data_IF_619873006730
#
_entry.id   IF_619873006730
#
_cell.length_a   1.000
_cell.length_b   1.000
_cell.length_c   1.000
_cell.angle_alpha   90.00
_cell.angle_beta   90.00
_cell.angle_gamma   90.00
#
_symmetry.space_group_name_H-M   'P 1'
#
loop_
_entity.id
_entity.type
_entity.pdbx_description
1 polymer ?
#
# COMPACT_ATOMS: atom_id res chain seq x y z
N UNK A 1 -14.54 -28.97 -18.37
CA UNK A 1 -14.56 -28.27 -17.78
C UNK A 1 -13.11 -27.44 -17.80
N UNK A 2 -13.18 -25.81 -18.16
CA UNK A 2 -11.76 -25.66 -18.75
C UNK A 2 -10.70 -24.85 -17.51
N UNK A 3 -9.63 -25.73 -17.59
CA UNK A 3 -8.95 -25.12 -16.54
C UNK A 3 -8.10 -24.43 -17.35
N UNK A 4 -8.49 -23.10 -16.28
CA UNK A 4 -7.75 -21.51 -16.67
C UNK A 4 -6.00 -21.66 -17.01
N UNK A 5 -5.51 -21.17 -18.31
CA UNK A 5 -4.48 -21.41 -18.20
C UNK A 5 -3.92 -19.85 -17.84
N UNK A 6 -3.03 -19.88 -17.81
CA UNK A 6 -2.71 -18.08 -16.65
C UNK A 6 -1.94 -17.42 -18.04
N UNK A 7 -1.82 -16.59 -18.22
CA UNK A 7 -1.60 -15.45 -19.32
C UNK A 7 -0.85 -13.87 -18.39
N UNK A 8 0.27 -13.70 -19.58
CA UNK A 8 0.87 -12.34 -19.38
C UNK A 8 -0.34 -11.18 -20.12
N UNK A 9 -0.55 -10.39 -19.33
CA UNK A 9 -1.74 -9.66 -19.37
C UNK A 9 -1.37 -8.16 -19.30
N UNK A 10 0.24 -7.47 -18.74
CA UNK A 10 0.83 -6.97 -18.87
C UNK A 10 0.80 -5.41 -19.47
N UNK A 11 0.58 -5.63 -20.95
CA UNK A 11 0.20 -4.33 -21.83
C UNK A 11 -1.42 -4.15 -21.63
N UNK A 12 -2.36 -4.96 -21.18
CA UNK A 12 -3.43 -5.08 -21.63
C UNK A 12 -3.78 -4.41 -20.53
N UNK A 13 -3.26 -4.76 -18.76
CA UNK A 13 -3.72 -4.51 -17.79
C UNK A 13 -3.09 -3.31 -17.01
N UNK A 14 -2.14 -3.09 -17.00
CA UNK A 14 -1.24 -1.83 -16.49
C UNK A 14 -1.79 -0.86 -16.05
N UNK A 15 -2.33 -0.23 -17.40
CA UNK A 15 -3.25 1.31 -17.84
C UNK A 15 -4.27 1.09 -16.61
N UNK A 16 -5.02 -0.09 -16.86
CA UNK A 16 -6.43 0.08 -16.26
C UNK A 16 -6.44 -0.61 -14.80
N UNK A 17 -5.18 -0.85 -14.46
CA UNK A 17 -4.86 -0.90 -12.94
C UNK A 17 -4.02 0.34 -11.89
N UNK A 18 -3.48 1.09 -13.00
CA UNK A 18 -2.93 2.48 -12.80
C UNK A 18 -3.33 3.20 -11.58
N UNK A 19 -4.80 3.48 -11.28
CA UNK A 19 -5.13 4.08 -10.10
C UNK A 19 -5.03 3.74 -8.84
N UNK A 20 -5.07 2.26 -8.60
CA UNK A 20 -4.95 1.56 -7.67
C UNK A 20 -3.52 1.04 -7.76
N UNK A 21 -2.45 0.92 -8.41
CA UNK A 21 -1.10 0.92 -8.03
C UNK A 21 -0.30 2.19 -7.68
N UNK A 22 -0.72 3.53 -8.22
CA UNK A 22 -0.49 4.38 -7.60
C UNK A 22 -0.92 4.95 -6.48
N UNK A 23 -1.95 4.57 -6.47
CA UNK A 23 -2.36 4.11 -4.19
C UNK A 23 -1.61 3.82 -3.37
N UNK A 24 -0.87 2.63 -4.29
CA UNK A 24 -0.02 1.82 -3.26
C UNK A 24 1.58 2.15 -3.66
N UNK A 25 1.86 2.87 -4.50
CA UNK A 25 3.07 3.21 -4.64
C UNK A 25 3.67 4.15 -3.33
N UNK A 26 3.25 5.05 -2.78
CA UNK A 26 3.96 6.03 -1.81
C UNK A 26 4.21 4.95 -0.72
N UNK A 27 3.32 4.25 0.14
CA UNK A 27 3.76 3.40 0.71
C UNK A 27 5.07 2.07 0.89
N UNK A 28 4.53 1.39 -0.36
CA UNK A 28 5.86 0.30 -0.70
C UNK A 28 6.62 1.07 -0.98
N UNK A 29 7.19 2.42 -1.72
CA UNK A 29 8.50 2.95 -1.87
C UNK A 29 8.77 3.45 -0.69
N UNK A 30 8.10 3.94 0.23
CA UNK A 30 8.39 4.19 1.55
C UNK A 30 9.43 3.01 2.48
N UNK A 31 8.76 2.08 2.34
CA UNK A 31 9.10 0.87 2.91
C UNK A 31 9.99 0.01 2.63
N UNK A 32 10.25 0.42 1.67
CA UNK A 32 11.08 -0.83 0.52
C UNK A 32 12.36 -0.86 1.19
N UNK A 33 13.31 -0.44 1.49
CA UNK A 33 14.62 -0.48 2.35
C UNK A 33 14.74 -0.93 3.33
N UNK A 34 13.54 -1.06 4.32
CA UNK A 34 13.51 -1.38 5.15
C UNK A 34 13.09 -3.03 5.24
N UNK A 35 12.24 -3.56 4.17
CA UNK A 35 12.39 -4.79 4.01
C UNK A 35 13.18 -5.28 3.12
N UNK A 36 14.08 -4.68 2.03
CA UNK A 36 15.03 -4.75 1.66
C UNK A 36 16.84 -5.25 1.81
N UNK A 37 16.85 -3.97 3.21
CA UNK A 37 17.79 -4.87 3.95
C UNK A 37 17.89 -5.11 5.26
N UNK A 38 16.75 -6.07 5.22
CA UNK A 38 16.09 -6.97 6.70
C UNK A 38 16.11 -6.81 7.79
N UNK A 39 16.22 -5.19 8.12
CA UNK A 39 15.77 -3.97 9.21
C UNK A 39 14.16 -4.72 9.46
N UNK A 40 13.79 -4.96 9.12
CA UNK A 40 11.88 -5.41 9.42
C UNK A 40 11.84 -6.28 8.81
N UNK A 41 10.87 -7.45 9.45
CA UNK A 41 10.44 -8.46 8.52
C UNK A 41 9.05 -7.97 7.70
N UNK A 42 8.90 -8.53 6.53
CA UNK A 42 7.30 -8.20 5.81
C UNK A 42 6.51 -9.05 6.32
N UNK A 43 5.18 -8.72 7.03
CA UNK A 43 4.39 -9.21 7.29
C UNK A 43 2.96 -8.61 6.95
N UNK A 44 1.92 -9.31 6.01
CA UNK A 44 0.83 -8.61 5.64
C UNK A 44 -0.02 -8.91 6.12
N UNK A 45 -0.55 -8.44 7.54
CA UNK A 45 -1.54 -7.74 8.68
C UNK A 45 -2.17 -7.11 8.72
N UNK A 46 -2.91 -7.06 9.99
CA UNK A 46 -4.12 -5.69 9.86
C UNK A 46 -2.87 -4.36 10.32
N UNK A 47 -1.88 -4.80 11.10
CA UNK A 47 -1.39 -3.80 10.94
C UNK A 47 -0.58 -3.21 9.89
N UNK A 48 -0.29 -3.85 8.48
CA UNK A 48 0.40 -3.42 7.93
C UNK A 48 -1.31 -2.84 6.74
N UNK A 49 -1.78 -2.83 7.02
CA UNK A 49 -2.83 -2.68 6.23
C UNK A 49 -3.40 -1.25 6.89
N UNK A 50 -3.59 -0.90 7.92
CA UNK A 50 -3.99 0.05 8.67
C UNK A 50 -2.37 1.32 8.67
N UNK A 51 -1.75 0.84 8.81
CA UNK A 51 -0.35 1.65 8.46
C UNK A 51 -0.96 2.22 7.45
N UNK A 52 -0.33 1.38 6.30
CA UNK A 52 -0.65 1.64 4.69
C UNK A 52 -1.87 2.75 4.77
N UNK A 53 -3.31 2.67 5.08
CA UNK A 53 -4.40 3.32 4.87
C UNK A 53 -4.04 5.05 5.49
N UNK A 54 -3.43 5.09 6.64
CA UNK A 54 -3.24 6.08 7.55
C UNK A 54 -1.99 6.87 6.47
N UNK A 55 -1.48 5.99 6.50
CA UNK A 55 -0.02 6.74 5.43
C UNK A 55 -0.58 7.22 4.25
N UNK A 56 -1.44 6.85 3.85
CA UNK A 56 -1.85 7.31 2.37
C UNK A 56 -2.70 8.27 2.61
N UNK A 57 -3.68 8.92 3.29
CA UNK A 57 -4.72 9.25 4.17
C UNK A 57 -3.57 10.65 4.53
N UNK A 58 -2.43 10.75 5.58
CA UNK A 58 -1.50 12.16 5.62
C UNK A 58 -0.83 12.05 4.94
N UNK A 59 0.01 11.65 3.89
CA UNK A 59 1.20 11.84 2.93
C UNK A 59 0.50 12.25 1.63
N UNK A 60 -0.57 11.82 0.83
CA UNK A 60 -0.90 11.57 -0.30
C UNK A 60 -2.05 12.41 -0.40
N UNK A 61 -2.89 12.63 0.37
CA UNK A 61 -4.25 13.37 0.70
C UNK A 61 -4.71 14.25 1.32
N UNK A 62 -3.54 14.21 2.52
CA UNK A 62 -3.50 15.33 3.47
C UNK A 62 -4.87 15.10 4.48
N UNK A 63 -5.72 14.55 4.22
CA UNK A 63 -7.29 13.91 4.66
C UNK A 63 -7.19 13.77 6.28
N UNK A 64 -6.11 13.36 6.60
CA UNK A 64 -5.81 13.51 8.35
C UNK A 64 -4.68 14.11 8.63
N UNK A 65 -4.33 14.60 9.31
CA UNK A 65 -3.38 16.32 9.96
C UNK A 65 -3.07 15.47 10.98
N UNK A 66 -1.88 15.98 11.59
CA UNK A 66 -1.93 15.87 13.00
C UNK A 66 -2.58 16.86 14.39
N UNK A 67 -3.13 15.93 14.99
CA UNK A 67 -3.99 16.62 15.97
C UNK A 67 -5.58 16.36 15.28
N UNK A 68 -5.48 15.67 14.86
CA UNK A 68 -7.13 15.03 14.26
C UNK A 68 -7.49 13.78 15.23
N UNK A 69 -8.58 13.85 15.41
CA UNK A 69 -9.50 13.04 16.34
C UNK A 69 -9.16 11.64 16.02
N UNK A 70 -8.87 10.94 17.35
CA UNK A 70 -9.06 9.00 16.32
C UNK A 70 -10.33 8.61 16.22
N UNK A 71 -11.14 9.30 16.28
CA UNK A 71 -12.77 8.86 15.33
C UNK A 71 -12.45 9.50 14.43
N UNK A 72 -11.70 10.51 14.14
CA UNK A 72 -11.87 10.47 12.56
C UNK A 72 -11.02 10.22 11.84
N UNK A 73 -10.17 9.61 12.17
CA UNK A 73 -8.99 8.49 12.01
C UNK A 73 -9.35 7.34 11.38
N UNK A 74 -10.08 6.87 12.41
CA UNK A 74 -10.57 5.58 12.37
C UNK A 74 -11.75 5.26 11.05
N UNK A 75 -12.68 6.33 10.70
CA UNK A 75 -13.61 6.78 9.69
C UNK A 75 -12.79 6.70 8.61
N UNK A 76 -12.30 7.59 8.54
CA UNK A 76 -10.76 7.62 7.16
C UNK A 76 -10.50 6.75 7.16
N UNK A 77 -9.84 6.01 7.75
CA UNK A 77 -9.07 4.84 7.63
C UNK A 77 -9.89 3.08 6.91
N UNK A 78 -11.17 3.48 7.55
CA UNK A 78 -12.36 2.34 7.02
C UNK A 78 -12.68 2.96 5.55
N UNK A 79 -12.99 3.87 5.57
CA UNK A 79 -13.07 3.98 3.48
C UNK A 79 -11.77 3.77 3.33
N UNK A 80 -10.76 3.85 3.19
CA UNK A 80 -9.28 4.18 2.75
C UNK A 80 -9.77 2.66 2.74
N UNK A 81 -9.66 1.47 3.52
CA UNK A 81 -9.13 0.24 3.54
C UNK A 81 -10.15 -0.23 2.28
N UNK A 82 -11.44 -0.08 2.51
CA UNK A 82 -12.61 -0.28 1.52
C UNK A 82 -11.91 -0.61 0.29
N UNK A 83 -11.45 0.90 -0.06
CA UNK A 83 -11.34 1.17 -1.32
C UNK A 83 -10.41 0.47 -1.96
N UNK A 84 -9.35 -0.37 -1.22
CA UNK A 84 -7.96 -0.69 -1.36
C UNK A 84 -8.15 -2.95 -1.17
N UNK A 85 -8.84 -2.36 -0.26
CA UNK A 85 -8.73 -4.52 -0.21
C UNK A 85 -9.94 -4.87 -0.11
N UNK A 86 -11.33 -3.74 -0.34
CA UNK A 86 -12.37 -4.85 -0.63
C UNK A 86 -13.30 -4.22 0.50
N UNK A 87 -14.47 -3.82 0.25
CA UNK A 87 -15.95 -3.55 1.26
C UNK A 87 -15.63 -5.14 2.68
N UNK A 88 -15.45 -6.22 1.95
CA UNK A 88 -15.32 -7.68 2.79
C UNK A 88 -14.02 -8.07 3.72
N UNK A 89 -13.20 -7.04 3.39
CA UNK A 89 -12.13 -7.58 4.04
C UNK A 89 -12.22 -7.39 5.43
N UNK A 90 -11.81 -8.02 6.22
CA UNK A 90 -12.02 -7.69 7.85
C UNK A 90 -11.13 -7.67 8.62
N UNK A 91 -10.78 -6.50 9.39
CA UNK A 91 -9.63 -5.90 10.05
C UNK A 91 -9.98 -5.67 11.33
N UNK A 92 -8.74 -5.72 12.36
CA UNK A 92 -9.16 -4.85 13.75
C UNK A 92 -8.36 -3.54 14.05
N UNK A 93 -8.73 -2.52 13.86
CA UNK A 93 -7.98 -1.15 13.73
C UNK A 93 -6.99 -1.65 14.54
N UNK A 94 -5.50 -1.45 14.27
CA UNK A 94 -4.37 -1.73 14.96
C UNK A 94 -3.25 -0.93 14.58
N UNK A 95 -2.56 0.14 16.13
CA UNK A 95 -1.16 0.51 14.94
C UNK A 95 -0.02 0.35 16.02
N UNK A 96 1.31 0.03 15.44
CA UNK A 96 2.25 0.08 16.37
C UNK A 96 2.92 1.82 16.47
N UNK A 97 2.99 1.61 17.43
CA UNK A 97 3.91 3.16 17.33
C UNK A 97 5.02 3.01 16.50
N UNK A 98 5.55 2.43 15.94
CA UNK A 98 6.81 2.21 15.38
C UNK A 98 6.56 1.18 13.81
N UNK A 99 6.37 2.24 12.64
CA UNK A 99 6.62 1.75 11.31
C UNK A 99 8.06 1.84 10.68
N UNK A 100 8.17 0.95 10.18
CA UNK A 100 10.13 1.58 9.53
C UNK A 100 9.73 2.97 9.40
N UNK A 101 10.57 3.78 9.76
CA UNK A 101 10.58 5.05 9.85
C UNK A 101 9.39 6.03 9.36
N UNK A 102 8.41 5.02 9.86
CA UNK A 102 6.94 6.22 10.15
C UNK A 102 6.36 5.64 11.63
N UNK A 103 5.97 6.77 11.87
CA UNK A 103 5.45 6.65 13.50
C UNK A 103 4.27 7.57 13.34
N UNK A 104 3.23 6.66 13.89
CA UNK A 104 2.03 7.27 13.91
C UNK A 104 1.61 6.76 15.40
N UNK A 105 1.17 7.33 16.28
CA UNK A 105 0.11 7.22 17.52
C UNK A 105 -0.69 7.95 18.36
N UNK A 106 -1.66 7.30 18.76
CA UNK A 106 -2.71 8.46 19.72
C UNK A 106 -2.40 8.85 20.41
N UNK A 107 -2.73 9.94 20.98
CA UNK A 107 -2.12 11.31 22.46
C UNK A 107 -3.41 11.37 22.71
N UNK A 108 -4.06 10.58 23.98
CA UNK A 108 -5.44 10.97 24.27
C UNK A 108 -6.36 10.75 23.00
N UNK A 109 -6.73 11.41 22.62
CA UNK A 109 -8.21 11.24 21.98
C UNK A 109 -8.02 11.78 20.35
N UNK A 110 -6.44 11.93 20.01
CA UNK A 110 -5.85 12.93 18.53
C UNK A 110 -4.48 12.04 18.47
N UNK A 111 -4.39 12.17 16.86
CA UNK A 111 -3.02 11.24 16.41
C UNK A 111 -2.05 12.53 16.28
N UNK A 112 -0.81 11.44 16.32
CA UNK A 112 0.59 12.18 16.12
C UNK A 112 0.89 11.42 15.37
N UNK A 113 1.72 12.51 14.11
CA UNK A 113 2.73 12.05 13.40
C UNK A 113 4.21 12.51 13.13
N UNK A 114 5.14 11.41 13.80
CA UNK A 114 6.45 11.33 13.26
C UNK A 114 7.37 10.88 12.18
N UNK A 115 6.88 11.80 10.84
CA UNK A 115 7.29 10.94 9.95
C UNK A 115 8.05 12.23 8.95
N UNK A 116 8.90 11.34 8.15
CA UNK A 116 10.26 12.17 7.69
C UNK A 116 9.29 12.97 5.99
N UNK A 117 9.09 14.17 5.64
CA UNK A 117 8.15 14.54 4.84
C UNK A 117 9.43 13.66 3.79
N UNK A 118 8.92 13.33 2.38
CA UNK A 118 8.97 13.13 1.14
C UNK A 118 8.49 13.47 0.05
N UNK A 119 9.29 13.81 -0.72
CA UNK A 119 8.25 15.30 -2.33
C UNK A 119 7.99 13.68 -2.49
N UNK A 120 6.27 14.14 -3.38
CA UNK A 120 5.39 12.90 -3.79
C UNK A 120 6.55 12.51 -4.99
N UNK A 121 7.36 12.88 -5.75
CA UNK A 121 7.78 13.07 -6.64
C UNK A 121 8.82 11.19 -6.45
N UNK A 122 9.57 11.86 -5.13
CA UNK A 122 10.69 10.52 -5.05
C UNK A 122 10.02 9.57 -4.31
N UNK A 123 8.47 8.78 -4.75
CA UNK A 123 7.97 7.57 -4.64
C UNK A 123 8.16 7.06 -5.73
N UNK A 124 8.56 5.91 -6.13
CA UNK A 124 8.88 5.25 -7.42
C UNK A 124 8.26 3.91 -7.13
N UNK A 125 7.78 3.12 -8.33
CA UNK A 125 7.07 2.11 -8.39
C UNK A 125 7.13 1.86 -10.16
N UNK A 126 7.79 0.70 -10.07
CA UNK A 126 7.60 0.16 -12.06
C UNK A 126 6.58 -1.59 -11.41
N UNK A 127 5.56 -1.44 -12.35
CA UNK A 127 4.96 -2.55 -12.57
C UNK A 127 5.39 -3.38 -13.48
N UNK A 128 6.62 -4.59 -13.62
CA UNK A 128 7.40 -5.69 -14.34
C UNK A 128 6.35 -6.61 -14.67
N UNK A 129 5.59 -7.27 -14.21
CA UNK A 129 4.80 -7.96 -14.43
C UNK A 129 3.35 -8.24 -13.90
N UNK A 130 2.47 -8.73 -14.93
CA UNK A 130 0.87 -8.68 -14.78
C UNK A 130 0.60 -10.10 -15.26
N UNK A 131 0.32 -11.17 -14.52
CA UNK A 131 0.12 -12.21 -14.68
C UNK A 131 -1.50 -12.54 -13.93
N UNK A 132 -2.60 -12.88 -14.75
CA UNK A 132 -3.86 -13.44 -14.56
C UNK A 132 -3.72 -14.65 -14.60
N UNK A 133 -3.52 -14.87 -13.37
CA UNK A 133 -3.29 -17.01 -12.89
C UNK A 133 -4.70 -17.24 -12.90
N UNK A 134 -5.97 -16.93 -12.65
CA UNK A 134 -7.46 -17.38 -12.82
C UNK A 134 -8.02 -16.41 -13.19
N UNK A 135 -9.70 -16.78 -13.25
CA UNK A 135 -10.17 -15.72 -14.01
C UNK A 135 -10.82 -14.25 -13.10
N UNK A 136 -10.04 -13.12 -13.26
CA UNK A 136 -10.31 -12.02 -12.76
C UNK A 136 -9.27 -11.84 -11.39
N UNK A 137 -8.18 -12.67 -11.74
CA UNK A 137 -7.10 -12.87 -10.56
C UNK A 137 -5.97 -12.66 -10.91
N UNK A 138 -5.40 -12.00 -10.31
CA UNK A 138 -4.34 -11.09 -10.92
C UNK A 138 -2.67 -11.38 -10.19
N UNK A 139 -1.73 -11.50 -9.72
CA UNK A 139 -0.45 -11.34 -9.57
C UNK A 139 0.31 -10.08 -10.01
N UNK A 140 1.29 -9.11 -9.47
CA UNK A 140 1.39 -8.27 -10.33
C UNK A 140 3.19 -8.11 -9.67
N UNK A 141 4.12 -8.40 -10.10
CA UNK A 141 5.79 -8.22 -10.29
C UNK A 141 5.93 -6.87 -9.98
N UNK A 142 6.06 -5.81 -8.64
CA UNK A 142 6.47 -4.43 -8.54
C UNK A 142 8.03 -4.24 -8.06
N UNK A 143 8.25 -3.29 -8.08
CA UNK A 143 9.63 -2.78 -8.17
C UNK A 143 9.37 -1.31 -7.12
N UNK A 144 9.67 -1.34 -6.07
CA UNK A 144 9.50 0.36 -5.68
C UNK A 144 10.67 0.47 -4.56
N UNK A 145 11.39 1.93 -4.72
CA UNK A 145 12.24 2.27 -4.00
C UNK A 145 12.27 4.11 -4.02
N UNK A 146 13.13 4.53 -3.42
CA UNK A 146 13.08 5.98 -3.13
C UNK A 146 13.82 6.99 -3.60
N UNK A 147 13.84 7.97 -4.40
CA UNK A 147 14.69 9.00 -5.55
C UNK A 147 15.42 9.76 -4.17
N UNK A 148 16.16 10.28 -3.92
CA UNK A 148 16.74 11.27 -3.12
C UNK A 148 16.62 11.36 -2.25
N UNK A 149 15.49 10.72 -1.28
CA UNK A 149 15.36 10.51 0.40
C UNK A 149 16.38 10.27 1.22
N UNK A 150 17.41 11.28 1.06
CA UNK A 150 18.56 10.77 1.91
C UNK A 150 19.42 9.35 1.58
N UNK A 151 20.79 9.81 1.60
CA UNK A 151 21.52 8.42 1.75
C UNK A 151 21.24 6.89 2.25
N UNK A 152 20.78 7.15 3.17
CA UNK A 152 20.70 5.59 3.79
C UNK A 152 19.16 4.90 2.72
N UNK A 153 18.95 5.40 2.59
CA UNK A 153 17.51 4.89 1.55
C UNK A 153 17.29 4.92 0.37
N UNK A 154 18.10 5.76 -0.18
CA UNK A 154 18.57 5.93 -1.93
C UNK A 154 19.25 4.86 -2.34
N UNK A 155 18.25 4.42 -3.60
CA UNK A 155 18.84 3.29 -4.30
C UNK A 155 18.45 2.08 -4.00
N UNK A 156 18.01 1.54 -2.77
CA UNK A 156 17.35 0.26 -2.10
C UNK A 156 16.31 0.19 -2.51
N UNK A 157 15.80 -0.94 -3.18
CA UNK A 157 14.53 -1.26 -3.68
C UNK A 157 13.82 -2.51 -3.35
N UNK A 158 12.79 -2.68 -3.37
CA UNK A 158 12.05 -3.88 -3.19
C UNK A 158 11.12 -4.31 -3.78
N UNK A 159 11.22 -5.38 -4.31
CA UNK A 159 10.23 -6.56 -5.07
C UNK A 159 9.10 -7.16 -4.27
N UNK A 160 7.94 -6.58 -4.59
CA UNK A 160 6.71 -7.10 -3.90
C UNK A 160 6.25 -8.13 -5.00
N UNK A 161 5.48 -9.06 -4.67
CA UNK A 161 3.87 -9.62 -5.73
C UNK A 161 2.53 -8.99 -4.86
N UNK A 162 2.04 -8.50 -5.42
CA UNK A 162 0.72 -7.64 -5.63
C UNK A 162 -0.82 -8.54 -6.03
N UNK A 163 -1.18 -9.04 -5.03
CA UNK A 163 -2.18 -10.10 -5.41
C UNK A 163 -3.89 -9.21 -5.54
N UNK A 164 -4.04 -9.17 -6.94
CA UNK A 164 -5.58 -8.27 -7.09
C UNK A 164 -6.55 -9.18 -7.64
N UNK A 165 -8.06 -8.68 -6.98
CA UNK A 165 -8.77 -9.28 -7.73
C UNK A 165 -10.15 -8.33 -8.35
N UNK A 166 -10.40 -8.37 -9.21
CA UNK A 166 -11.51 -7.70 -9.99
C UNK A 166 -12.95 -7.65 -9.08
N UNK A 167 -13.26 -6.03 -9.20
CA UNK A 167 -14.29 -5.62 -7.77
C UNK A 167 -15.00 -4.31 -8.67
N UNK A 168 -16.09 -4.40 -9.21
CA UNK A 168 -16.50 -3.47 -9.76
C UNK A 168 -17.02 -2.58 -9.37
N UNK A 169 -17.02 -3.31 -7.84
CA UNK A 169 -17.94 -1.92 -6.68
C UNK A 169 -16.68 -1.24 -5.88
N UNK A 170 -15.33 -1.66 -6.27
CA UNK A 170 -14.39 -0.70 -6.05
C UNK A 170 -14.15 0.79 -6.99
N UNK A 171 -14.00 1.71 -6.43
CA UNK A 171 -13.79 3.07 -6.80
C UNK A 171 -12.44 2.78 -8.00
N UNK A 172 -11.88 1.58 -7.42
CA UNK A 172 -10.61 1.49 -8.46
C UNK A 172 -10.70 0.11 -9.64
N UNK A 173 -11.82 -0.58 -9.22
CA UNK A 173 -12.30 -1.83 -10.27
C UNK A 173 -11.27 -3.40 -9.89
N UNK A 174 -10.10 -2.89 -8.49
CA UNK A 174 -9.70 -4.33 -8.47
C UNK A 174 -9.40 -3.76 -6.93
N UNK A 175 -9.26 -5.23 -5.67
CA UNK A 175 -8.85 -4.39 -4.65
C UNK A 175 -7.68 -5.72 -4.36
N UNK A 176 -6.75 -5.65 -3.22
CA UNK A 176 -5.51 -6.12 -2.88
C UNK A 176 -6.02 -6.92 -2.24
N UNK A 177 -6.26 -8.46 -2.53
CA UNK A 177 -6.17 -9.62 -1.70
C UNK A 177 -4.76 -9.86 -0.83
N UNK A 178 -3.54 -9.95 -1.58
CA UNK A 178 -2.45 -9.92 -0.26
C UNK A 178 -1.57 -9.73 -1.46
N UNK A 179 -0.44 -9.05 -0.11
CA UNK A 179 0.85 -8.85 -0.81
C UNK A 179 1.83 -9.68 -0.44
N UNK A 180 2.87 -9.62 -0.78
CA UNK A 180 3.73 -10.23 -0.39
C UNK A 180 5.71 -10.32 -0.92
N UNK A 181 6.22 -10.76 -0.24
CA UNK A 181 7.74 -10.18 -0.79
C UNK A 181 8.56 -11.25 -1.91
#
# INVERSE_FOLDING_TARGET
>A
PYAFTPSDVTKTMKKEMKPLTERLKPFLAYSASFYANGSHRFKFDTTFVTTMAIFNLEHSDKTLRYGDSMSKVKKEAKKEIKKIFGSNYKYKFAYTGTYPGYVYRPTGNTIVFNSMRIPGKDYQMKVKKITEYEEGKYRLTVEAYLTNAGSSVKGVSQKYKVYLEKDDSSEFGFVVSKIKL
#
